data_IF_145963645143
#
_entry.id   IF_145963645143
#
_cell.length_a   1.000
_cell.length_b   1.000
_cell.length_c   1.000
_cell.angle_alpha   90.00
_cell.angle_beta   90.00
_cell.angle_gamma   90.00
#
_symmetry.space_group_name_H-M   'P 1'
#
loop_
_entity.id
_entity.type
_entity.pdbx_description
1 polymer ?
#
# COMPACT_ATOMS: atom_id res chain seq x y z
N UNK A 1 10.52 -5.62 4.54
CA UNK A 1 9.57 -4.19 4.82
C UNK A 1 10.44 -3.24 4.38
N UNK A 2 11.23 -2.58 5.05
CA UNK A 2 12.24 -1.35 4.71
C UNK A 2 12.24 -0.80 3.57
N UNK A 3 12.98 -1.93 2.83
CA UNK A 3 12.87 -1.80 1.34
C UNK A 3 12.45 -1.56 0.57
N UNK A 4 10.70 -1.95 0.82
CA UNK A 4 9.72 -1.21 0.17
C UNK A 4 9.18 0.56 0.24
N UNK A 5 9.39 0.62 1.69
CA UNK A 5 9.21 1.89 2.10
C UNK A 5 10.32 3.20 1.37
N UNK A 6 11.19 2.67 0.78
CA UNK A 6 12.54 3.59 0.63
C UNK A 6 11.45 3.47 -1.50
N UNK A 7 11.69 2.61 -1.69
CA UNK A 7 11.48 2.36 -3.04
C UNK A 7 9.37 3.35 -2.93
N UNK A 8 9.06 2.99 -2.39
CA UNK A 8 7.65 3.29 -2.13
C UNK A 8 7.59 5.22 -2.04
N UNK A 9 8.46 5.48 -0.96
CA UNK A 9 8.95 7.14 -1.55
C UNK A 9 9.66 8.00 -2.66
N UNK A 10 9.98 6.63 -3.10
CA UNK A 10 10.43 6.86 -4.64
C UNK A 10 9.65 7.10 -5.65
N UNK A 11 8.08 6.99 -5.36
CA UNK A 11 6.86 6.86 -6.34
C UNK A 11 6.95 5.81 -7.24
N UNK A 12 7.40 4.83 -6.84
CA UNK A 12 7.13 3.21 -6.76
C UNK A 12 5.54 2.59 -6.57
N UNK A 13 4.17 2.26 -7.24
CA UNK A 13 3.39 2.29 -7.23
C UNK A 13 3.32 0.80 -6.56
N UNK A 14 3.87 0.10 -6.97
CA UNK A 14 4.03 -1.64 -6.67
C UNK A 14 5.06 -1.70 -5.18
N UNK A 15 5.62 -0.85 -5.04
CA UNK A 15 6.62 -1.07 -3.80
C UNK A 15 5.49 -0.08 -2.19
N UNK A 16 4.70 0.60 -3.02
CA UNK A 16 3.33 1.37 -1.93
C UNK A 16 2.39 0.17 -1.88
N UNK A 17 2.15 -0.54 -3.04
CA UNK A 17 1.17 -1.77 -2.74
C UNK A 17 2.10 -3.02 -1.73
N UNK A 18 3.25 -3.27 -1.97
CA UNK A 18 4.19 -4.03 -1.06
C UNK A 18 4.31 -3.64 0.75
N UNK A 19 4.17 -2.07 0.35
CA UNK A 19 4.10 -1.41 1.87
C UNK A 19 2.78 -1.53 2.89
N UNK A 20 1.85 -1.86 2.33
CA UNK A 20 0.40 -1.98 2.55
C UNK A 20 0.63 -3.40 3.22
N UNK A 21 0.90 -4.14 2.64
CA UNK A 21 0.73 -5.56 2.90
C UNK A 21 1.67 -6.10 4.11
N UNK A 22 2.77 -5.33 4.35
CA UNK A 22 3.70 -5.27 5.50
C UNK A 22 2.86 -4.51 6.90
N UNK A 23 2.52 -3.71 6.49
CA UNK A 23 1.71 -2.56 7.85
C UNK A 23 0.30 -3.22 8.07
N UNK A 24 -0.35 -4.17 7.24
CA UNK A 24 -1.67 -5.14 7.62
C UNK A 24 -1.03 -6.53 8.02
N UNK A 25 0.64 -6.91 7.89
CA UNK A 25 0.08 -8.17 7.70
C UNK A 25 1.61 -8.35 9.67
N UNK A 26 1.92 -6.69 9.73
CA UNK A 26 3.17 -6.56 10.44
C UNK A 26 4.67 -7.58 10.15
N UNK A 27 4.91 -8.08 8.89
CA UNK A 27 6.20 -8.63 8.17
C UNK A 27 7.37 -7.57 8.25
N UNK A 28 8.17 -7.85 9.35
CA UNK A 28 9.34 -7.04 9.46
C UNK A 28 8.54 -5.36 9.72
N UNK A 29 7.92 -4.80 9.98
CA UNK A 29 7.70 -3.63 10.90
C UNK A 29 6.16 -3.42 11.61
N UNK A 30 6.44 -2.84 12.13
CA UNK A 30 5.09 -2.64 13.20
C UNK A 30 3.71 -2.63 12.36
N UNK A 31 2.81 -3.55 13.27
CA UNK A 31 1.20 -3.34 12.04
C UNK A 31 1.27 -2.36 12.62
N UNK A 32 0.38 -1.58 11.31
CA UNK A 32 -0.80 -0.26 11.70
C UNK A 32 -1.84 -0.59 10.04
N UNK A 33 -2.93 -0.88 10.60
CA UNK A 33 -3.96 -0.83 9.33
C UNK A 33 -4.17 0.99 8.96
N UNK A 34 -3.92 1.66 9.93
CA UNK A 34 -3.95 2.81 9.33
C UNK A 34 -3.00 3.02 8.31
N UNK A 35 -1.88 2.66 8.22
CA UNK A 35 -0.53 3.06 7.21
C UNK A 35 -0.61 2.27 6.33
N UNK A 36 -1.33 0.73 6.61
CA UNK A 36 -1.54 -0.14 5.46
C UNK A 36 -2.58 0.88 3.93
N UNK A 37 -3.70 1.68 4.75
CA UNK A 37 -4.27 2.23 4.20
C UNK A 37 -3.88 3.07 3.70
N UNK A 38 -2.97 3.81 3.90
CA UNK A 38 -1.88 5.27 3.76
C UNK A 38 -1.86 4.64 2.21
N UNK A 39 -1.17 3.76 2.47
CA UNK A 39 0.15 3.20 1.48
C UNK A 39 -0.71 2.73 -0.05
N UNK A 40 -2.00 1.83 0.50
CA UNK A 40 -2.53 0.97 -0.47
C UNK A 40 -3.77 2.30 -1.08
N UNK A 41 -4.02 3.39 -0.65
CA UNK A 41 -4.67 4.56 -1.51
C UNK A 41 -3.62 5.32 -2.56
N UNK A 42 -2.33 5.47 -1.49
CA UNK A 42 -1.08 6.19 -2.80
C UNK A 42 -0.95 5.05 -3.70
N UNK A 43 -0.82 3.72 -3.89
CA UNK A 43 -0.56 2.64 -4.79
C UNK A 43 -1.78 3.09 -5.91
N UNK A 44 -3.21 3.17 -5.53
CA UNK A 44 -4.03 2.89 -6.24
C UNK A 44 -4.32 4.50 -6.93
N UNK A 45 -4.05 5.53 -6.45
CA UNK A 45 -3.59 7.05 -6.68
C UNK A 45 -2.51 7.13 -7.59
N UNK A 46 -1.78 5.80 -7.70
CA UNK A 46 -0.75 6.01 -8.76
C UNK A 46 -0.44 4.66 -9.84
N UNK A 47 -1.21 4.61 -9.86
CA UNK A 47 -1.70 3.58 -11.53
C UNK A 47 -1.61 2.70 -11.03
N UNK A 48 -1.55 1.79 -10.10
CA UNK A 48 -1.31 0.23 -9.56
C UNK A 48 -2.54 -0.76 -9.84
N UNK A 49 -2.62 -1.05 -10.69
CA UNK A 49 -4.14 -2.10 -11.05
C UNK A 49 -4.33 -2.56 -9.88
N UNK A 50 -4.05 -3.44 -9.19
CA UNK A 50 -4.03 -3.97 -8.09
C UNK A 50 -4.57 -3.61 -7.16
N UNK A 51 -3.72 -2.57 -6.85
CA UNK A 51 -4.89 -1.36 -4.97
C UNK A 51 -5.46 -0.87 -6.51
N UNK A 52 -6.29 -0.37 -7.38
CA UNK A 52 -7.40 0.14 -7.60
C UNK A 52 -8.30 -0.41 -7.62
N UNK A 53 -8.23 -2.26 -8.35
CA UNK A 53 -9.42 -2.98 -7.93
C UNK A 53 -9.75 -2.82 -6.55
N UNK A 54 -9.07 -3.40 -5.30
CA UNK A 54 -8.68 -3.44 -4.01
C UNK A 54 -9.78 -2.28 -3.31
N UNK A 55 -9.02 -1.01 -4.18
CA UNK A 55 -9.51 0.71 -3.11
C UNK A 55 -10.79 0.68 -4.06
N UNK A 56 -11.72 0.34 -5.35
CA UNK A 56 -12.35 0.85 -6.48
C UNK A 56 -13.59 0.35 -5.44
N UNK A 57 -13.18 -1.21 -4.80
CA UNK A 57 -14.32 -1.66 -3.78
C UNK A 57 -15.03 -0.93 -2.83
N UNK A 58 -14.23 -0.14 -2.49
CA UNK A 58 -14.79 0.50 -1.02
C UNK A 58 -15.72 2.08 -1.64
N UNK A 59 -15.93 2.16 -2.71
CA UNK A 59 -17.02 3.22 -3.59
C UNK A 59 -17.72 2.55 -3.60
N UNK A 60 -18.20 1.70 -3.55
CA UNK A 60 -19.70 0.92 -3.76
C UNK A 60 -20.36 0.20 -2.74
N UNK A 61 -19.55 0.47 -1.55
CA UNK A 61 -20.35 0.02 -0.28
C UNK A 61 -20.26 0.81 0.70
#
# INVERSE_FOLDING_TARGET
>A
ARWYLKAALGGNPRAMYNASLCYSSGEGMPRSYQQARIWMKRAAESGHSKAQFEHGLNLFS
#
